data_IF_889821160822
#
_entry.id   IF_889821160822
#
_cell.length_a   1.000
_cell.length_b   1.000
_cell.length_c   1.000
_cell.angle_alpha   90.00
_cell.angle_beta   90.00
_cell.angle_gamma   90.00
#
_symmetry.space_group_name_H-M   'P 1'
#
loop_
_entity.id
_entity.type
_entity.pdbx_description
1 polymer ?
#
# COMPACT_ATOMS: atom_id res chain seq x y z
N UNK A 1 22.29 9.27 -27.90
CA UNK A 1 21.60 9.68 -26.11
C UNK A 1 21.16 8.41 -26.29
N UNK A 2 20.80 7.25 -25.37
CA UNK A 2 20.34 5.52 -24.77
C UNK A 2 19.17 5.88 -24.01
N UNK A 3 18.34 6.32 -24.20
CA UNK A 3 16.57 6.36 -23.15
C UNK A 3 16.35 5.07 -22.60
N UNK A 4 17.17 4.65 -21.83
CA UNK A 4 16.43 3.27 -21.73
C UNK A 4 15.13 3.46 -21.26
N UNK A 5 13.91 3.19 -21.67
CA UNK A 5 13.07 2.46 -21.24
C UNK A 5 13.41 1.81 -20.39
N UNK A 6 12.68 2.16 -19.02
CA UNK A 6 12.60 1.15 -18.25
C UNK A 6 11.81 -0.31 -18.12
N UNK A 7 12.13 -0.97 -18.18
CA UNK A 7 11.99 -2.28 -18.16
C UNK A 7 10.90 -2.37 -16.68
N UNK A 8 10.17 -2.40 -17.06
CA UNK A 8 9.23 -3.67 -15.61
C UNK A 8 9.35 -5.04 -15.74
N UNK A 9 10.62 -5.10 -14.73
CA UNK A 9 10.91 -6.11 -14.56
C UNK A 9 9.63 -7.01 -13.37
N UNK A 10 9.04 -7.46 -14.03
CA UNK A 10 8.03 -8.51 -12.83
C UNK A 10 8.92 -9.70 -12.25
N UNK A 11 9.36 -9.46 -11.02
CA UNK A 11 9.78 -10.28 -10.14
C UNK A 11 8.90 -11.61 -9.65
N UNK A 12 9.64 -12.27 -9.36
CA UNK A 12 9.05 -13.54 -8.61
C UNK A 12 9.06 -14.16 -7.38
N UNK A 13 7.82 -14.15 -6.95
CA UNK A 13 7.74 -14.36 -5.49
C UNK A 13 7.32 -15.57 -4.71
N UNK A 14 8.10 -16.30 -4.48
CA UNK A 14 7.32 -17.34 -3.53
C UNK A 14 6.35 -17.14 -2.68
N UNK A 15 5.28 -17.69 -2.31
CA UNK A 15 4.83 -17.06 -0.89
C UNK A 15 4.22 -19.23 -0.44
N UNK A 16 4.20 -19.14 0.79
CA UNK A 16 3.19 -20.17 1.75
C UNK A 16 2.42 -19.46 1.56
N UNK A 17 0.88 -20.05 1.44
CA UNK A 17 -0.39 -19.45 1.57
C UNK A 17 -1.41 -21.15 2.17
N UNK A 18 -2.04 -21.11 3.37
CA UNK A 18 -3.19 -22.27 3.20
C UNK A 18 -4.09 -22.63 1.90
N UNK A 19 -3.72 -24.30 2.56
CA UNK A 19 -4.62 -24.68 1.22
C UNK A 19 -6.02 -24.42 0.74
N UNK A 20 -6.44 -24.04 2.10
CA UNK A 20 -7.77 -23.38 1.59
C UNK A 20 -8.16 -22.01 1.22
N UNK A 21 -6.86 -21.37 1.03
CA UNK A 21 -7.03 -19.95 0.22
C UNK A 21 -6.46 -20.50 -1.01
N UNK A 22 -5.25 -21.41 -1.45
CA UNK A 22 -5.31 -21.76 -2.57
C UNK A 22 -6.63 -22.25 -3.20
N UNK A 23 -7.33 -23.18 -2.37
CA UNK A 23 -8.58 -23.74 -3.27
C UNK A 23 -10.04 -22.47 -3.35
N UNK A 24 -9.63 -21.60 -2.62
CA UNK A 24 -10.61 -20.40 -3.05
C UNK A 24 -9.79 -20.01 -4.36
N UNK A 25 -9.11 -19.20 -4.06
CA UNK A 25 -8.09 -18.80 -5.61
C UNK A 25 -8.25 -20.05 -6.62
N UNK A 26 -8.50 -21.07 -6.82
CA UNK A 26 -8.89 -22.16 -8.04
C UNK A 26 -10.23 -22.02 -8.56
N UNK A 27 -11.08 -21.38 -7.75
CA UNK A 27 -12.53 -21.83 -8.00
C UNK A 27 -13.02 -19.90 -8.48
N UNK A 28 -11.91 -19.06 -7.64
CA UNK A 28 -12.55 -17.92 -8.24
C UNK A 28 -11.88 -17.66 -9.89
N UNK A 29 -10.40 -17.96 -9.83
CA UNK A 29 -9.97 -18.50 -11.38
C UNK A 29 -10.71 -19.03 -12.61
N UNK A 30 -11.49 -19.87 -11.84
CA UNK A 30 -12.17 -20.78 -12.86
C UNK A 30 -13.05 -20.20 -13.29
N UNK A 31 -14.33 -19.23 -12.10
CA UNK A 31 -14.89 -19.22 -12.35
C UNK A 31 -15.18 -17.17 -13.08
N UNK A 32 -14.17 -17.05 -13.56
CA UNK A 32 -13.71 -15.41 -14.12
C UNK A 32 -13.07 -15.63 -14.93
N UNK A 33 -12.30 -16.71 -15.69
CA UNK A 33 -11.09 -16.91 -16.92
C UNK A 33 -10.23 -16.31 -16.48
N UNK A 34 -9.89 -15.59 -15.21
CA UNK A 34 -8.33 -15.04 -14.74
C UNK A 34 -7.26 -16.10 -14.15
N UNK A 35 -6.38 -15.86 -13.83
CA UNK A 35 -4.76 -16.67 -13.49
C UNK A 35 -5.21 -16.41 -12.04
N UNK A 36 -4.87 -17.00 -11.36
CA UNK A 36 -4.46 -17.18 -9.61
C UNK A 36 -3.63 -16.28 -9.48
N UNK A 37 -2.52 -15.50 -10.25
CA UNK A 37 -1.54 -15.18 -9.87
C UNK A 37 -2.21 -13.53 -9.93
N UNK A 38 -3.29 -13.21 -10.99
CA UNK A 38 -4.00 -11.71 -10.79
C UNK A 38 -4.66 -11.70 -9.75
N UNK A 39 -5.37 -12.35 -8.90
CA UNK A 39 -5.99 -12.35 -7.93
C UNK A 39 -5.04 -12.14 -6.79
N UNK A 40 -4.13 -12.70 -6.44
CA UNK A 40 -2.43 -12.55 -5.35
C UNK A 40 -2.26 -11.03 -5.70
N UNK A 41 -1.74 -10.79 -6.70
CA UNK A 41 -1.47 -9.22 -7.60
C UNK A 41 -2.77 -8.36 -7.36
N UNK A 42 -3.60 -8.54 -7.48
CA UNK A 42 -4.49 -7.14 -6.89
C UNK A 42 -4.69 -7.48 -5.24
N UNK A 43 -4.66 -8.55 -4.31
CA UNK A 43 -5.09 -8.68 -3.12
C UNK A 43 -3.96 -8.18 -2.66
N UNK A 44 -2.83 -8.31 -2.58
CA UNK A 44 -1.07 -7.82 -2.32
C UNK A 44 -1.51 -6.01 -2.68
N UNK A 45 -1.90 -5.78 -3.89
CA UNK A 45 -1.45 -3.92 -4.35
C UNK A 45 -2.65 -3.42 -3.41
N UNK A 46 -3.74 -3.90 -3.11
CA UNK A 46 -4.95 -3.31 -2.19
C UNK A 46 -4.46 -3.13 -0.88
N UNK A 47 -3.89 -4.19 -0.66
CA UNK A 47 -3.63 -4.26 0.78
C UNK A 47 -1.89 -3.27 1.33
N UNK A 48 -1.41 -3.15 -0.14
CA UNK A 48 -0.11 -2.48 0.50
C UNK A 48 0.08 -1.19 0.53
N UNK A 49 -1.21 -0.72 -0.41
CA UNK A 49 -1.46 0.70 0.03
C UNK A 49 -2.02 0.72 1.90
N UNK A 50 -3.23 0.32 2.18
CA UNK A 50 -3.41 0.32 3.40
C UNK A 50 -2.13 0.24 4.58
N UNK A 51 -1.13 -0.96 4.03
CA UNK A 51 -0.50 -1.13 5.54
C UNK A 51 1.00 0.06 5.53
N UNK A 52 1.17 0.59 4.25
CA UNK A 52 2.08 1.57 3.85
C UNK A 52 1.22 3.23 4.70
N UNK A 53 -0.15 3.08 4.22
CA UNK A 53 -0.31 4.21 5.40
C UNK A 53 -0.67 4.28 6.39
N UNK A 54 -0.32 2.87 7.30
CA UNK A 54 -0.64 2.64 8.93
C UNK A 54 0.18 2.97 9.51
N UNK A 55 1.78 1.88 8.65
CA UNK A 55 2.70 2.14 9.00
C UNK A 55 3.50 3.68 8.81
N UNK A 56 3.43 4.10 7.95
CA UNK A 56 3.75 5.51 7.55
C UNK A 56 3.20 7.00 8.98
N UNK A 57 1.76 6.39 9.26
CA UNK A 57 1.16 7.06 10.42
C UNK A 57 1.77 6.71 11.50
N UNK A 58 1.76 5.39 12.12
CA UNK A 58 2.53 4.83 13.13
C UNK A 58 3.92 5.42 13.72
N UNK A 59 4.56 5.77 12.21
CA UNK A 59 6.42 5.99 12.47
C UNK A 59 6.06 7.60 12.79
N UNK A 60 4.96 8.64 12.40
CA UNK A 60 4.79 9.73 12.40
C UNK A 60 4.32 10.01 13.74
N UNK A 61 3.42 9.14 14.58
CA UNK A 61 3.11 9.24 15.96
C UNK A 61 4.27 8.99 16.75
N UNK A 62 5.02 7.97 16.38
CA UNK A 62 6.22 7.74 17.12
C UNK A 62 7.35 9.13 17.38
N UNK A 63 7.83 9.52 15.72
CA UNK A 63 8.38 10.79 16.24
C UNK A 63 8.06 11.81 17.22
N UNK A 64 6.50 12.03 17.42
CA UNK A 64 5.96 13.14 18.12
C UNK A 64 5.80 12.62 19.51
N UNK A 65 5.77 11.64 19.75
CA UNK A 65 5.86 11.04 21.21
C UNK A 65 7.60 11.37 21.79
N UNK A 66 8.68 10.90 20.51
CA UNK A 66 9.81 11.76 20.57
C UNK A 66 10.76 12.70 20.71
N UNK A 67 9.30 13.87 20.52
CA UNK A 67 9.42 15.50 20.16
C UNK A 67 10.25 15.39 19.01
N UNK A 68 10.22 14.95 18.04
CA UNK A 68 11.00 14.75 16.77
C UNK A 68 10.53 15.12 15.76
N UNK A 69 9.08 15.39 15.86
CA UNK A 69 8.11 15.51 15.15
C UNK A 69 7.96 17.43 15.06
N UNK A 70 7.67 18.07 14.29
CA UNK A 70 7.15 19.49 14.03
C UNK A 70 5.27 19.59 14.68
N UNK A 71 4.62 20.02 15.50
CA UNK A 71 3.38 19.77 15.36
C UNK A 71 3.03 21.69 15.31
N UNK A 72 1.87 21.67 14.86
CA UNK A 72 1.37 22.87 14.31
C UNK A 72 -0.21 23.03 14.68
N UNK A 73 -1.04 24.05 15.30
CA UNK A 73 -1.97 23.77 16.20
C UNK A 73 -3.32 23.63 14.89
N UNK A 74 -4.07 23.66 15.21
CA UNK A 74 -5.42 23.91 14.34
C UNK A 74 -5.52 25.65 13.91
N UNK A 75 -5.78 26.29 14.61
CA UNK A 75 -5.67 27.57 13.73
C UNK A 75 -4.33 27.99 13.40
N UNK A 76 -3.58 27.71 13.37
CA UNK A 76 -1.65 27.78 12.40
C UNK A 76 -2.13 27.57 11.33
N UNK A 77 -2.25 26.15 11.14
CA UNK A 77 -2.97 25.30 9.80
C UNK A 77 -4.24 25.71 8.87
N UNK A 78 -5.24 26.20 9.75
CA UNK A 78 -6.38 26.71 9.28
C UNK A 78 -6.15 27.96 8.59
N UNK A 79 -5.05 29.29 9.12
CA UNK A 79 -4.88 30.63 8.78
C UNK A 79 -3.45 30.22 7.51
N UNK A 80 -3.05 29.53 7.68
CA UNK A 80 -1.74 29.05 6.27
C UNK A 80 -2.26 28.41 5.30
N UNK A 81 -3.94 27.55 5.09
CA UNK A 81 -4.55 27.35 4.45
C UNK A 81 -6.00 27.91 4.08
N UNK A 82 -5.94 28.88 4.32
CA UNK A 82 -7.29 30.03 4.21
C UNK A 82 -8.65 29.44 4.62
N UNK A 83 -8.41 28.36 5.43
CA UNK A 83 -9.67 28.32 5.85
C UNK A 83 -10.10 28.78 7.26
N UNK A 84 -9.68 30.06 7.88
CA UNK A 84 -9.82 30.64 9.35
C UNK A 84 -11.26 31.72 8.93
N UNK A 85 -12.01 31.67 7.72
CA UNK A 85 -13.29 31.94 7.55
C UNK A 85 -13.93 32.11 7.69
#
# INVERSE_FOLDING_TARGET
MNTSIPEKSDQLIGIRIPKSVKDRLDVLARKTGRTRTFYIRQALLEHLDDLEDRYMAQEVLGRVKEGEEELYSLDDVERDLGLDD
#
